data_IF_637271925928
#
_entry.id   IF_637271925928
#
_cell.length_a   1.000
_cell.length_b   1.000
_cell.length_c   1.000
_cell.angle_alpha   90.00
_cell.angle_beta   90.00
_cell.angle_gamma   90.00
#
_symmetry.space_group_name_H-M   'P 1'
#
loop_
_entity.id
_entity.type
_entity.pdbx_description
1 polymer ?
#
# COMPACT_ATOMS: atom_id res chain seq x y z
N UNK A 1 13.76 0.31 4.47
CA UNK A 1 12.34 -0.16 5.01
C UNK A 1 12.32 -1.56 4.63
N UNK A 2 13.60 -2.10 3.64
CA UNK A 2 12.87 -3.42 2.49
C UNK A 2 13.49 -4.62 3.86
N UNK A 3 14.62 -4.52 4.69
CA UNK A 3 15.07 -5.08 6.06
C UNK A 3 14.06 -5.14 6.43
N UNK A 4 13.50 -4.24 6.92
CA UNK A 4 12.01 -4.53 7.68
C UNK A 4 11.34 -5.63 7.51
N UNK A 5 10.64 -5.06 6.45
CA UNK A 5 9.83 -5.77 5.54
C UNK A 5 9.96 -7.30 5.27
N UNK A 6 11.44 -7.88 5.02
CA UNK A 6 11.58 -8.97 4.92
C UNK A 6 11.34 -10.09 6.49
N UNK A 7 12.01 -8.88 7.77
CA UNK A 7 11.67 -9.21 8.46
C UNK A 7 10.07 -9.30 9.36
N UNK A 8 9.37 -8.71 9.06
CA UNK A 8 7.40 -8.68 9.26
C UNK A 8 7.64 -9.71 8.63
N UNK A 9 7.84 -10.26 7.26
CA UNK A 9 7.43 -11.38 6.37
C UNK A 9 7.75 -12.58 7.24
N UNK A 10 8.91 -12.74 7.82
CA UNK A 10 9.46 -14.14 8.18
C UNK A 10 8.92 -13.99 9.60
N UNK A 11 8.73 -13.17 10.34
CA UNK A 11 7.71 -13.03 11.72
C UNK A 11 6.16 -13.83 11.43
N UNK A 12 5.67 -13.04 10.43
CA UNK A 12 4.24 -13.45 10.16
C UNK A 12 4.30 -14.83 9.34
N UNK A 13 5.36 -15.71 8.90
CA UNK A 13 5.51 -16.91 8.30
C UNK A 13 5.79 -17.75 9.43
N UNK A 14 6.56 -17.30 10.61
CA UNK A 14 6.57 -18.35 11.75
C UNK A 14 5.43 -18.11 12.57
N UNK A 15 4.88 -17.46 12.94
CA UNK A 15 3.89 -17.53 13.87
C UNK A 15 2.30 -18.20 13.37
N UNK A 16 2.33 -18.23 12.05
CA UNK A 16 1.17 -18.67 10.86
C UNK A 16 1.85 -20.65 10.86
N UNK A 17 3.26 -20.61 11.06
CA UNK A 17 3.70 -22.04 10.58
C UNK A 17 3.45 -22.82 12.49
N UNK A 18 3.24 -21.79 13.55
CA UNK A 18 2.92 -22.11 15.03
C UNK A 18 1.61 -22.82 15.24
N UNK A 19 0.50 -21.83 14.40
CA UNK A 19 -1.03 -21.65 14.63
C UNK A 19 -1.73 -23.16 13.41
N UNK A 20 -0.90 -23.44 12.14
CA UNK A 20 -1.06 -24.52 11.22
C UNK A 20 -0.38 -26.17 12.20
N UNK A 21 0.71 -26.09 12.48
CA UNK A 21 1.38 -27.13 13.31
C UNK A 21 0.51 -27.64 14.60
N UNK A 22 0.11 -26.63 15.48
CA UNK A 22 -0.27 -27.05 16.62
C UNK A 22 -1.55 -27.24 17.00
N UNK A 23 -2.15 -27.22 15.57
CA UNK A 23 -4.06 -26.71 15.51
C UNK A 23 -5.03 -27.58 16.41
N UNK A 24 -4.95 -28.18 17.24
CA UNK A 24 -5.86 -28.47 18.29
C UNK A 24 -5.60 -27.91 19.96
N UNK A 25 -3.85 -27.78 20.20
CA UNK A 25 -3.83 -27.16 21.80
C UNK A 25 -4.03 -25.41 21.66
N UNK A 26 -4.09 -24.98 20.63
CA UNK A 26 -4.24 -23.29 20.46
C UNK A 26 -5.60 -23.09 20.48
N UNK A 27 -6.46 -22.67 21.62
CA UNK A 27 -7.90 -22.22 21.06
C UNK A 27 -8.08 -21.46 20.02
N UNK A 28 -7.27 -20.59 18.90
CA UNK A 28 -7.59 -20.00 18.09
C UNK A 28 -6.88 -20.76 16.62
N UNK A 29 -6.37 -21.94 16.91
CA UNK A 29 -5.62 -22.78 15.66
C UNK A 29 -6.19 -22.45 14.31
N UNK A 30 -5.92 -23.18 13.39
CA UNK A 30 -5.83 -23.22 12.09
C UNK A 30 -6.59 -24.75 11.73
N UNK A 31 -7.22 -24.80 12.17
CA UNK A 31 -8.08 -25.97 12.33
C UNK A 31 -8.34 -26.71 10.62
N UNK A 32 -8.71 -26.19 9.68
CA UNK A 32 -9.67 -26.67 8.32
C UNK A 32 -7.77 -26.64 7.06
N UNK A 33 -8.68 -27.68 6.58
CA UNK A 33 -7.25 -27.71 4.84
C UNK A 33 -7.24 -25.99 4.59
N UNK A 34 -8.64 -25.46 4.50
CA UNK A 34 -8.81 -24.35 3.66
C UNK A 34 -7.62 -23.51 4.44
N UNK A 35 -7.92 -23.18 5.94
CA UNK A 35 -7.40 -21.95 6.64
C UNK A 35 -5.55 -22.38 6.54
N UNK A 36 -5.32 -23.14 6.96
CA UNK A 36 -3.60 -23.68 6.66
C UNK A 36 -3.28 -23.76 4.90
N UNK A 37 -4.13 -23.98 4.12
CA UNK A 37 -3.57 -23.30 2.52
C UNK A 37 -3.77 -21.79 2.50
N UNK A 38 -4.33 -21.28 3.48
CA UNK A 38 -4.27 -19.63 3.21
C UNK A 38 -3.43 -19.28 3.83
N UNK A 39 -2.97 -19.79 5.27
CA UNK A 39 -1.49 -19.52 5.80
C UNK A 39 -0.32 -19.57 5.05
N UNK A 40 -0.25 -20.28 3.80
CA UNK A 40 0.69 -21.36 3.26
C UNK A 40 0.47 -20.07 1.68
N UNK A 41 -0.37 -19.38 1.84
CA UNK A 41 -0.72 -18.84 0.62
C UNK A 41 0.73 -17.45 -0.54
N UNK A 42 1.33 -17.52 -1.28
CA UNK A 42 1.98 -16.98 -1.55
C UNK A 42 1.31 -15.13 -1.54
N UNK A 43 0.77 -14.80 -1.25
CA UNK A 43 0.39 -13.38 -1.03
C UNK A 43 0.17 -13.21 0.24
N UNK A 44 0.91 -12.09 0.70
CA UNK A 44 1.82 -12.05 1.65
C UNK A 44 -0.16 -10.81 2.58
N UNK A 45 -1.01 -10.58 1.96
CA UNK A 45 -2.41 -9.95 2.14
C UNK A 45 -2.97 -11.62 2.63
N UNK A 46 -3.26 -12.57 2.18
CA UNK A 46 -3.65 -13.49 2.80
C UNK A 46 -3.20 -14.25 3.78
N UNK A 47 -2.05 -14.33 4.19
CA UNK A 47 -1.21 -14.30 5.15
C UNK A 47 -1.39 -13.42 6.54
N UNK A 48 -1.35 -12.33 6.06
CA UNK A 48 -2.40 -11.02 7.25
C UNK A 48 -3.34 -11.43 7.05
N UNK A 49 -4.33 -11.52 6.93
CA UNK A 49 -5.69 -11.97 7.27
C UNK A 49 -6.04 -12.94 7.62
N UNK A 50 -5.24 -14.68 7.49
CA UNK A 50 -5.08 -15.53 8.98
C UNK A 50 -4.20 -15.26 10.08
N UNK A 51 -3.31 -13.78 9.81
CA UNK A 51 -3.17 -13.45 11.59
C UNK A 51 -4.12 -12.79 12.58
N UNK A 52 -5.07 -12.10 11.33
CA UNK A 52 -6.16 -11.46 11.96
C UNK A 52 -7.07 -12.45 12.55
N UNK A 53 -7.14 -13.47 11.76
CA UNK A 53 -8.26 -14.78 12.09
C UNK A 53 -8.21 -15.10 13.45
N UNK A 54 -6.87 -15.65 13.59
CA UNK A 54 -6.38 -16.05 15.00
C UNK A 54 -6.06 -15.10 15.99
N UNK A 55 -6.30 -13.97 15.54
CA UNK A 55 -6.13 -12.58 16.50
C UNK A 55 -4.80 -12.25 17.38
N UNK A 56 -3.80 -12.69 16.45
CA UNK A 56 -2.49 -11.49 17.02
C UNK A 56 -2.14 -10.81 16.11
N UNK A 57 -2.80 -10.44 14.97
CA UNK A 57 -2.89 -8.73 14.63
C UNK A 57 -4.54 -8.07 14.96
N UNK A 58 -4.73 -7.18 14.90
CA UNK A 58 -5.51 -6.44 14.64
C UNK A 58 -5.99 -6.38 13.23
N UNK A 59 -7.26 -6.03 12.54
CA UNK A 59 -7.08 -5.46 11.13
C UNK A 59 -6.58 -4.39 10.88
N UNK A 60 -6.45 -3.41 11.71
CA UNK A 60 -5.42 -2.27 11.26
C UNK A 60 -4.12 -1.79 11.44
N UNK A 61 -3.36 -3.26 12.03
CA UNK A 61 -2.17 -2.98 12.10
C UNK A 61 -1.82 -3.98 10.69
N UNK A 62 -2.71 -4.65 10.08
CA UNK A 62 -2.78 -5.97 9.64
C UNK A 62 -2.80 -5.09 7.92
N UNK A 63 -3.81 -3.92 8.06
CA UNK A 63 -3.65 -3.18 6.76
C UNK A 63 -3.08 -1.82 6.97
N UNK A 64 -2.16 -1.39 7.52
CA UNK A 64 -1.09 -0.45 7.91
C UNK A 64 0.33 -1.20 7.19
N UNK A 65 0.62 -2.61 7.87
CA UNK A 65 1.46 -3.50 7.26
C UNK A 65 1.14 -3.73 5.84
N UNK A 66 0.27 -4.24 5.40
CA UNK A 66 0.04 -4.11 3.83
C UNK A 66 0.24 -2.53 3.14
N UNK A 67 0.16 -1.11 3.34
CA UNK A 67 0.34 -0.17 3.19
C UNK A 67 1.64 -0.30 3.04
N UNK A 68 2.34 -0.27 4.48
CA UNK A 68 4.18 -0.28 4.03
C UNK A 68 4.92 -1.25 3.14
N UNK A 69 4.46 -2.35 3.31
CA UNK A 69 4.91 -3.57 2.37
C UNK A 69 4.55 -2.94 0.60
N UNK A 70 3.68 -2.85 0.34
CA UNK A 70 3.03 -2.18 -1.00
C UNK A 70 4.39 -1.18 -1.22
N UNK A 71 4.11 -0.03 -0.36
CA UNK A 71 5.15 1.17 -0.73
C UNK A 71 6.88 0.81 -0.90
N UNK A 72 6.80 -0.27 0.14
CA UNK A 72 8.25 -0.50 -0.02
C UNK A 72 8.86 -1.76 -1.85
N UNK A 73 7.44 -2.20 -2.14
CA UNK A 73 7.80 -2.87 -3.42
C UNK A 73 7.63 -1.45 -4.40
N UNK A 74 6.98 -0.55 -4.25
CA UNK A 74 7.19 0.12 -5.10
C UNK A 74 8.07 1.31 -5.50
N UNK A 75 9.07 1.81 -4.12
CA UNK A 75 10.21 2.27 -4.12
C UNK A 75 11.06 1.21 -4.71
N UNK A 76 11.08 -0.02 -4.81
CA UNK A 76 12.03 -1.03 -5.22
C UNK A 76 12.02 -1.11 -6.81
N UNK A 77 10.73 -0.94 -7.55
CA UNK A 77 10.32 -1.48 -8.64
C UNK A 77 10.82 0.00 -9.60
N UNK A 78 10.30 1.27 -9.22
CA UNK A 78 9.76 2.63 -10.06
C UNK A 78 11.22 3.24 -9.17
N UNK A 79 11.90 2.89 -8.64
CA UNK A 79 13.43 3.93 -8.03
C UNK A 79 12.85 4.87 -7.16
N UNK A 80 13.21 6.03 -6.54
CA UNK A 80 13.15 6.86 -5.49
C UNK A 80 12.27 7.90 -5.70
N UNK A 81 11.08 7.07 -6.28
CA UNK A 81 9.74 8.55 -6.28
C UNK A 81 9.15 8.39 -5.29
N UNK A 82 9.45 8.05 -4.00
CA UNK A 82 8.55 8.44 -2.87
C UNK A 82 8.19 9.37 -2.26
N UNK A 83 7.35 9.93 -2.09
CA UNK A 83 6.65 11.58 -1.87
C UNK A 83 7.60 11.44 -0.54
N UNK A 84 7.55 12.41 0.80
CA UNK A 84 8.00 13.34 1.98
C UNK A 84 7.73 12.11 3.17
N UNK A 85 6.55 11.32 3.20
CA UNK A 85 6.12 10.22 4.01
C UNK A 85 6.98 8.96 3.64
N UNK A 86 7.40 9.05 3.15
CA UNK A 86 8.29 7.43 2.68
C UNK A 86 9.28 7.06 4.23
N UNK A 87 9.95 8.12 4.52
CA UNK A 87 11.03 7.93 5.62
C UNK A 87 10.22 7.62 7.02
N UNK A 88 9.10 8.69 6.92
CA UNK A 88 8.12 8.81 8.54
C UNK A 88 7.46 6.99 8.19
N UNK A 89 7.07 6.74 7.28
CA UNK A 89 6.35 5.74 7.00
C UNK A 89 7.47 4.51 7.36
N UNK A 90 8.81 4.23 6.84
CA UNK A 90 9.64 3.32 6.81
C UNK A 90 10.06 3.19 8.93
N UNK A 91 9.91 4.13 9.35
CA UNK A 91 10.16 4.55 11.17
C UNK A 91 9.27 3.80 11.69
N UNK A 92 8.13 4.06 11.24
CA UNK A 92 6.41 3.66 11.64
C UNK A 92 6.32 2.16 11.56
N UNK A 93 7.13 1.72 10.51
CA UNK A 93 6.91 0.24 10.17
C UNK A 93 8.22 -0.64 10.76
N UNK A 94 8.82 0.34 11.35
CA UNK A 94 9.87 -0.66 12.17
C UNK A 94 10.02 -0.58 13.13
N UNK A 95 9.21 0.46 13.91
CA UNK A 95 8.55 0.42 15.60
C UNK A 95 7.21 -1.17 15.45
N UNK A 96 6.99 -0.78 14.50
CA UNK A 96 5.57 -2.17 14.05
C UNK A 96 6.50 -3.09 14.13
N UNK A 97 7.63 -3.67 13.88
CA UNK A 97 8.53 -4.68 13.86
C UNK A 97 8.81 -4.99 15.45
N UNK A 98 9.32 -3.70 15.99
CA UNK A 98 9.86 -4.07 17.22
C UNK A 98 9.17 -4.80 18.24
N UNK A 99 7.22 -3.75 18.18
CA UNK A 99 6.46 -4.36 19.31
C UNK A 99 5.96 -5.38 18.65
N UNK A 100 5.85 -5.86 17.49
CA UNK A 100 5.41 -7.28 16.47
C UNK A 100 6.30 -8.61 17.47
N UNK A 101 7.57 -7.83 17.59
CA UNK A 101 8.80 -8.77 17.53
C UNK A 101 8.41 -9.38 19.43
N UNK A 102 7.95 -8.57 20.00
CA UNK A 102 7.72 -8.71 21.53
C UNK A 102 6.70 -9.95 21.63
N UNK A 103 5.64 -9.66 20.76
CA UNK A 103 4.34 -10.59 21.26
C UNK A 103 4.21 -11.75 20.21
N UNK A 104 4.48 -11.63 19.28
CA UNK A 104 4.70 -12.46 17.73
C UNK A 104 4.90 -14.12 18.32
N UNK A 105 3.91 -14.93 18.11
CA UNK A 105 4.38 -16.70 18.60
C UNK A 105 5.39 -16.85 17.82
N UNK A 106 6.67 -17.93 18.66
CA UNK A 106 7.76 -18.36 17.63
C UNK A 106 7.39 -20.02 17.91
N UNK A 107 7.90 -20.30 16.90
CA UNK A 107 7.62 -21.81 16.55
C UNK A 107 8.34 -22.48 17.61
N UNK A 108 8.83 -23.82 18.39
CA UNK A 108 9.94 -24.14 18.59
C UNK A 108 10.78 -24.29 18.18
N UNK A 109 12.19 -23.71 18.49
CA UNK A 109 13.09 -23.80 17.71
C UNK A 109 13.71 -25.66 17.60
N UNK A 110 13.48 -26.20 16.95
CA UNK A 110 14.76 -27.82 16.55
C UNK A 110 15.89 -27.78 16.61
N UNK A 111 16.33 -28.13 17.87
CA UNK A 111 17.83 -28.27 17.91
C UNK A 111 18.74 -28.68 16.94
N UNK A 112 19.63 -28.22 16.23
CA UNK A 112 20.39 -28.89 15.88
C UNK A 112 21.68 -28.85 16.65
N UNK A 113 23.02 -29.96 16.87
CA UNK A 113 23.67 -30.06 16.82
C UNK A 113 24.83 -29.22 16.43
N UNK A 114 25.48 -27.94 17.53
CA UNK A 114 26.46 -27.25 17.13
C UNK A 114 25.95 -25.42 16.49
N UNK A 115 24.90 -25.36 17.05
CA UNK A 115 24.38 -24.16 17.13
C UNK A 115 24.92 -23.25 18.54
N UNK A 116 26.15 -22.14 17.55
CA UNK A 116 26.34 -21.16 18.02
C UNK A 116 25.93 -19.62 17.67
N UNK A 117 25.75 -18.91 18.38
CA UNK A 117 25.55 -17.99 19.04
C UNK A 117 26.48 -16.91 18.47
N UNK A 118 26.09 -15.88 17.46
CA UNK A 118 27.45 -14.78 17.29
C UNK A 118 27.48 -13.81 18.50
N UNK A 119 28.47 -13.63 18.75
CA UNK A 119 28.97 -12.58 19.86
C UNK A 119 27.26 -11.35 19.84
N UNK A 120 27.58 -10.82 18.69
CA UNK A 120 26.39 -9.91 19.13
C UNK A 120 24.76 -10.05 19.40
N UNK A 121 24.35 -11.95 18.96
CA UNK A 121 23.67 -11.68 19.03
C UNK A 121 23.12 -12.60 21.24
N UNK A 122 24.35 -12.70 21.28
CA UNK A 122 24.38 -13.19 23.04
C UNK A 122 23.80 -12.09 23.89
N UNK A 123 24.10 -10.95 23.56
CA UNK A 123 23.69 -9.93 24.34
C UNK A 123 22.20 -9.54 24.68
N UNK A 124 21.29 -10.31 23.89
CA UNK A 124 20.22 -9.85 23.73
C UNK A 124 19.53 -11.78 24.81
N UNK A 125 20.02 -12.61 24.93
CA UNK A 125 20.06 -13.74 25.43
C UNK A 125 19.94 -13.69 27.31
N UNK A 126 19.00 -14.06 27.78
CA UNK A 126 19.58 -13.93 29.00
C UNK A 126 20.36 -15.16 29.64
N UNK A 127 21.02 -14.97 30.04
CA UNK A 127 22.58 -15.82 31.09
C UNK A 127 22.47 -17.07 30.27
N UNK A 128 23.13 -16.64 29.19
CA UNK A 128 23.97 -18.62 29.00
C UNK A 128 25.11 -18.50 30.00
N UNK A 129 24.54 -19.75 30.72
CA UNK A 129 25.77 -20.65 31.25
C UNK A 129 26.23 -21.54 30.43
N UNK A 130 27.34 -21.75 29.66
CA UNK A 130 27.90 -22.53 28.72
C UNK A 130 27.86 -24.06 29.38
N UNK A 131 27.51 -24.53 30.73
CA UNK A 131 27.06 -25.87 30.79
C UNK A 131 25.87 -25.95 31.29
N UNK A 132 24.95 -25.13 31.09
CA UNK A 132 23.25 -25.59 31.28
C UNK A 132 22.78 -26.17 29.56
N UNK A 133 23.24 -27.18 29.57
CA UNK A 133 22.43 -27.94 28.24
C UNK A 133 21.25 -28.07 28.24
N UNK A 134 20.56 -28.27 29.27
CA UNK A 134 19.22 -28.30 29.60
C UNK A 134 17.79 -27.33 29.05
N UNK A 135 18.39 -25.54 29.14
CA UNK A 135 17.70 -24.90 29.01
C UNK A 135 18.19 -23.90 27.35
N UNK A 136 17.38 -23.61 26.30
CA UNK A 136 17.63 -22.54 25.76
C UNK A 136 17.64 -21.33 26.41
N UNK A 137 18.20 -20.78 26.52
CA UNK A 137 18.23 -19.22 27.09
C UNK A 137 17.19 -18.51 25.76
N UNK A 138 16.37 -17.95 26.88
CA UNK A 138 14.79 -17.12 26.14
C UNK A 138 15.63 -15.93 25.38
N UNK A 139 15.51 -15.64 24.37
CA UNK A 139 15.64 -14.68 23.85
C UNK A 139 14.95 -13.73 24.46
N UNK A 140 15.01 -12.43 25.17
CA UNK A 140 14.86 -11.47 25.59
C UNK A 140 14.50 -10.50 24.73
N UNK A 141 13.30 -10.57 24.03
CA UNK A 141 12.30 -9.95 23.21
C UNK A 141 12.31 -8.95 23.18
N UNK A 142 11.90 -8.49 24.50
CA UNK A 142 11.70 -6.87 24.61
C UNK A 142 13.02 -6.26 24.80
N UNK A 143 13.56 -6.96 25.70
CA UNK A 143 15.27 -6.01 25.37
C UNK A 143 15.61 -6.20 24.33
N UNK A 144 15.43 -6.87 23.36
CA UNK A 144 15.98 -6.59 21.96
C UNK A 144 15.12 -5.45 20.91
N UNK A 145 13.85 -5.94 21.27
CA UNK A 145 12.79 -4.51 20.61
C UNK A 145 13.48 -3.12 20.98
N UNK A 146 13.39 -2.62 22.69
CA UNK A 146 13.85 -1.82 23.09
C UNK A 146 15.46 -1.28 22.51
N UNK A 147 16.14 -2.19 22.19
CA UNK A 147 17.66 -2.28 22.22
C UNK A 147 17.39 -1.35 20.48
N UNK A 148 16.24 -1.97 19.29
CA UNK A 148 16.67 -2.00 18.55
C UNK A 148 15.88 -0.56 18.22
N UNK A 149 15.08 -0.56 18.65
CA UNK A 149 14.13 1.03 18.52
C UNK A 149 15.07 2.25 19.08
N UNK A 150 15.76 1.48 20.08
CA UNK A 150 16.89 2.76 20.63
C UNK A 150 17.85 3.38 19.69
N UNK A 151 18.15 2.65 18.53
CA UNK A 151 19.38 3.09 17.29
C UNK A 151 18.04 3.74 16.44
N UNK A 152 17.05 3.91 16.64
CA UNK A 152 16.20 4.69 14.94
C UNK A 152 16.80 6.37 15.83
N UNK A 153 16.51 6.77 14.72
CA UNK A 153 17.24 8.34 14.82
C UNK A 153 15.99 9.04 15.60
N UNK A 154 16.30 10.37 15.91
CA UNK A 154 14.97 11.10 16.56
C UNK A 154 14.78 11.58 14.81
N UNK A 155 13.38 11.63 14.74
CA UNK A 155 12.65 12.49 13.41
C UNK A 155 12.61 13.08 13.99
N UNK A 156 13.80 14.58 13.79
CA UNK A 156 13.26 15.86 13.59
C UNK A 156 12.34 16.50 12.64
N UNK A 157 11.26 16.56 13.16
CA UNK A 157 10.74 17.98 12.57
C UNK A 157 9.17 17.51 12.58
N UNK A 158 8.03 17.62 11.26
CA UNK A 158 6.75 17.62 11.21
C UNK A 158 6.22 16.25 11.90
N UNK A 159 5.21 16.22 12.00
CA UNK A 159 4.88 15.08 12.53
C UNK A 159 4.25 14.02 11.22
N UNK A 160 4.16 12.90 11.41
CA UNK A 160 4.08 12.19 10.27
C UNK A 160 2.11 12.25 9.33
N UNK A 161 1.27 12.40 10.59
CA UNK A 161 -0.11 12.69 10.26
C UNK A 161 -0.47 13.92 9.51
N UNK A 162 0.31 14.55 9.68
CA UNK A 162 0.42 16.31 8.84
C UNK A 162 1.64 15.85 7.52
N UNK A 163 2.63 15.20 7.24
CA UNK A 163 3.21 14.98 6.40
C UNK A 163 2.24 14.47 5.16
N UNK A 164 1.58 12.93 5.65
CA UNK A 164 0.70 12.08 4.69
C UNK A 164 -0.45 13.22 4.39
N UNK A 165 -1.18 14.35 5.34
CA UNK A 165 -2.12 15.04 4.99
C UNK A 165 -1.80 16.06 4.04
N UNK A 166 -0.35 16.86 4.02
CA UNK A 166 0.48 18.06 3.49
C UNK A 166 0.62 17.46 1.98
N UNK A 167 1.34 16.06 1.45
CA UNK A 167 0.77 15.27 0.26
C UNK A 167 -0.22 14.93 -0.29
N UNK A 168 -1.52 14.47 -0.09
CA UNK A 168 -2.85 14.66 -0.69
C UNK A 168 -3.16 15.93 -0.80
N UNK A 169 -2.85 16.98 0.29
CA UNK A 169 -3.53 18.45 0.23
C UNK A 169 -2.69 18.82 -1.32
N UNK A 170 -1.19 18.17 -1.56
CA UNK A 170 -0.49 18.78 -2.89
C UNK A 170 -1.14 18.38 -4.15
N UNK A 171 -1.58 16.62 -3.80
CA UNK A 171 -2.04 16.16 -4.84
C UNK A 171 -3.70 16.86 -4.91
N UNK A 172 -4.70 17.07 -3.82
CA UNK A 172 -5.41 17.44 -4.43
C UNK A 172 -5.75 19.10 -5.18
N UNK A 173 -4.64 20.09 -4.49
CA UNK A 173 -4.44 20.82 -5.20
C UNK A 173 -3.64 20.84 -6.89
N UNK A 174 -3.20 20.04 -6.92
CA UNK A 174 -2.49 19.39 -8.53
C UNK A 174 -3.47 19.15 -9.07
N UNK A 175 -4.92 18.11 -9.15
CA UNK A 175 -6.17 17.95 -9.52
C UNK A 175 -6.70 18.82 -9.80
N UNK A 176 -7.34 19.59 -8.95
CA UNK A 176 -8.49 20.95 -9.01
C UNK A 176 -7.12 21.79 -10.40
N UNK A 177 -6.13 22.08 -10.24
CA UNK A 177 -5.41 23.21 -11.10
C UNK A 177 -5.36 22.95 -12.30
N UNK A 178 -4.71 21.42 -12.96
CA UNK A 178 -4.52 20.95 -13.60
C UNK A 178 -5.85 21.00 -14.44
N UNK A 179 -7.06 20.30 -13.89
CA UNK A 179 -8.67 20.00 -14.61
C UNK A 179 -9.02 21.78 -14.82
N UNK A 180 -8.73 23.10 -14.35
CA UNK A 180 -8.70 23.97 -14.13
C UNK A 180 -8.57 24.27 -15.55
N UNK A 181 -7.16 24.36 -15.53
CA UNK A 181 -6.24 24.58 -16.91
C UNK A 181 -6.87 23.91 -18.14
N UNK A 182 -7.30 22.56 -18.26
CA UNK A 182 -8.30 22.05 -19.08
C UNK A 182 -9.14 22.97 -19.75
N UNK A 183 -9.86 23.42 -18.54
CA UNK A 183 -11.42 23.83 -18.66
C UNK A 183 -10.88 25.29 -19.55
N UNK A 184 -9.52 26.38 -19.38
CA UNK A 184 -9.34 27.16 -20.01
C UNK A 184 -8.80 27.01 -21.23
N UNK A 185 -8.03 25.93 -21.67
CA UNK A 185 -7.41 25.93 -23.14
C UNK A 185 -8.02 24.70 -24.10
N UNK A 186 -9.20 23.90 -23.68
CA UNK A 186 -9.85 23.06 -24.54
C UNK A 186 -10.82 23.65 -25.32
N UNK A 187 -10.53 23.45 -26.28
CA UNK A 187 -11.06 23.91 -27.92
C UNK A 187 -12.23 22.44 -28.29
N UNK A 188 -13.48 22.75 -28.85
CA UNK A 188 -13.94 23.84 -28.18
C UNK A 188 -14.48 24.05 -26.82
N UNK A 189 -14.93 25.45 -26.12
CA UNK A 189 -14.85 25.30 -25.37
C UNK A 189 -15.81 24.35 -24.43
N UNK A 190 -16.00 23.65 -23.46
CA UNK A 190 -16.89 22.59 -23.28
C UNK A 190 -17.52 23.12 -21.93
N UNK A 191 -18.13 22.75 -21.07
CA UNK A 191 -18.79 22.91 -19.97
C UNK A 191 -18.06 22.63 -19.13
N UNK A 192 -17.89 22.58 -17.12
CA UNK A 192 -16.83 21.74 -16.43
C UNK A 192 -17.73 20.08 -16.21
N UNK A 193 -19.21 19.59 -16.51
CA UNK A 193 -19.63 18.62 -15.88
C UNK A 193 -19.26 17.77 -17.50
N UNK A 194 -19.67 18.59 -18.96
CA UNK A 194 -19.38 17.75 -20.08
C UNK A 194 -17.63 17.54 -20.22
N UNK A 195 -16.94 18.39 -20.05
CA UNK A 195 -15.19 18.41 -19.77
C UNK A 195 -15.18 16.82 -19.25
N UNK A 196 -15.39 17.08 -17.47
CA UNK A 196 -15.26 16.16 -16.68
C UNK A 196 -15.80 14.46 -17.37
N UNK A 197 -16.75 14.42 -17.76
CA UNK A 197 -16.97 13.47 -18.43
C UNK A 197 -16.64 12.85 -19.56
N UNK A 198 -16.07 13.83 -20.72
CA UNK A 198 -14.90 13.29 -21.77
C UNK A 198 -13.92 12.87 -21.18
N UNK A 199 -13.21 13.39 -20.46
CA UNK A 199 -11.94 12.90 -19.65
C UNK A 199 -12.25 11.45 -19.05
N UNK A 200 -13.15 11.05 -18.11
CA UNK A 200 -13.36 10.43 -17.53
C UNK A 200 -13.55 9.02 -18.67
N UNK A 201 -14.56 9.13 -19.56
CA UNK A 201 -14.54 8.55 -20.63
C UNK A 201 -13.64 8.18 -21.33
N UNK A 202 -12.35 9.10 -21.77
CA UNK A 202 -11.61 8.77 -22.52
C UNK A 202 -10.66 7.90 -21.58
N UNK A 203 -10.38 8.08 -20.29
CA UNK A 203 -9.39 7.18 -19.35
C UNK A 203 -10.18 5.73 -19.33
N UNK A 204 -12.23 5.52 -19.53
CA UNK A 204 -12.11 4.50 -19.46
C UNK A 204 -12.17 3.66 -20.64
N UNK A 205 -12.45 4.37 -21.55
CA UNK A 205 -12.21 3.80 -22.86
C UNK A 205 -11.55 2.98 -23.17
N UNK A 206 -10.21 3.82 -22.93
CA UNK A 206 -8.47 3.01 -23.14
C UNK A 206 -8.28 1.43 -22.46
N UNK A 207 -8.95 1.73 -21.20
CA UNK A 207 -9.16 0.19 -20.60
C UNK A 207 -9.79 -0.89 -20.68
N UNK A 208 -11.11 -0.57 -21.23
CA UNK A 208 -11.96 -1.42 -22.20
C UNK A 208 -11.81 -1.69 -23.87
N UNK A 209 -11.12 -0.80 -24.66
CA UNK A 209 -10.44 -1.29 -25.47
C UNK A 209 -9.26 -2.22 -25.28
N UNK A 210 -8.31 -2.16 -24.62
CA UNK A 210 -7.49 -2.93 -24.30
C UNK A 210 -8.04 -4.67 -23.84
N UNK A 211 -8.94 -4.28 -23.21
CA UNK A 211 -9.63 -5.76 -22.37
C UNK A 211 -10.07 -6.35 -24.07
N UNK A 212 -10.26 -5.57 -24.40
CA UNK A 212 -11.02 -6.37 -26.25
C UNK A 212 -9.60 -6.64 -27.41
N UNK A 213 -8.74 -6.03 -26.84
CA UNK A 213 -7.61 -6.66 -28.03
C UNK A 213 -7.74 -5.61 -29.36
N UNK A 214 -7.68 -3.97 -28.77
CA UNK A 214 -8.13 -3.41 -29.82
C UNK A 214 -7.58 -2.22 -29.79
N UNK A 215 -6.89 -1.84 -28.80
CA UNK A 215 -5.91 -0.80 -28.09
C UNK A 215 -4.57 -0.68 -29.22
N UNK A 216 -4.59 -1.76 -30.20
CA UNK A 216 -3.17 -1.53 -31.62
C UNK A 216 -3.23 -1.58 -32.87
N UNK A 217 -5.09 -1.31 -32.82
CA UNK A 217 -5.73 -0.80 -34.37
C UNK A 217 -4.84 0.38 -34.92
N UNK A 218 -3.93 0.34 -35.06
CA UNK A 218 -3.49 1.47 -36.18
C UNK A 218 -3.93 1.86 -37.63
N UNK A 219 -3.83 3.14 -37.95
CA UNK A 219 -4.47 3.45 -39.19
C UNK A 219 -5.28 2.78 -39.94
N UNK A 220 -4.99 1.61 -40.31
CA UNK A 220 -5.50 0.83 -41.69
C UNK A 220 -5.96 -0.90 -41.75
N UNK A 221 -6.46 -1.44 -40.64
CA UNK A 221 -7.07 -2.64 -39.92
C UNK A 221 -8.25 -2.74 -39.82
N UNK A 222 -9.50 -3.76 -40.40
CA UNK A 222 -10.44 -3.79 -40.67
C UNK A 222 -10.96 -3.83 -39.04
N UNK A 223 -10.49 -3.91 -37.87
CA UNK A 223 -11.17 -3.39 -36.67
C UNK A 223 -11.11 -2.06 -36.28
N UNK A 224 -10.72 -1.39 -37.38
CA UNK A 224 -10.91 0.21 -36.95
C UNK A 224 -12.31 0.02 -36.55
N UNK A 225 -13.17 0.10 -37.52
CA UNK A 225 -14.64 0.39 -37.80
C UNK A 225 -15.47 -0.31 -36.47
N UNK A 226 -15.21 -1.43 -36.14
CA UNK A 226 -15.35 -1.73 -34.63
C UNK A 226 -15.37 -1.14 -33.54
N UNK A 227 -13.82 -0.56 -33.38
CA UNK A 227 -13.43 -0.18 -32.21
C UNK A 227 -13.89 1.58 -32.04
N UNK A 228 -14.38 2.08 -33.24
CA UNK A 228 -14.95 3.33 -33.79
C UNK A 228 -16.45 3.34 -33.32
N UNK A 229 -17.22 2.08 -33.40
CA UNK A 229 -18.79 1.94 -33.44
C UNK A 229 -18.65 1.28 -31.40
N UNK A 230 -17.79 0.93 -31.48
CA UNK A 230 -17.82 0.67 -30.02
C UNK A 230 -17.21 1.58 -28.82
N UNK A 231 -16.71 2.71 -29.61
CA UNK A 231 -16.58 3.68 -28.97
C UNK A 231 -17.79 4.58 -28.78
N UNK A 232 -18.33 4.60 -29.89
CA UNK A 232 -19.69 5.56 -30.16
C UNK A 232 -21.07 5.28 -28.93
N UNK A 233 -20.92 3.74 -29.02
CA UNK A 233 -22.53 3.38 -28.65
C UNK A 233 -21.76 2.96 -27.08
N UNK A 234 -20.69 2.97 -26.52
CA UNK A 234 -20.48 2.89 -25.36
C UNK A 234 -20.44 4.90 -24.51
N UNK A 235 -20.18 5.54 -25.17
CA UNK A 235 -20.11 7.19 -24.89
C UNK A 235 -21.66 7.31 -24.99
N UNK A 236 -22.88 6.96 -25.50
CA UNK A 236 -24.29 7.51 -25.14
C UNK A 236 -24.68 6.53 -23.91
N UNK A 237 -24.05 5.58 -23.61
CA UNK A 237 -24.59 4.86 -22.38
C UNK A 237 -23.26 5.07 -21.13
N UNK A 238 -22.48 5.68 -21.42
CA UNK A 238 -21.63 6.26 -20.40
C UNK A 238 -22.15 6.88 -19.22
N UNK A 239 -22.01 6.99 -17.72
CA UNK A 239 -22.22 7.04 -16.97
C UNK A 239 -21.06 7.72 -16.21
N UNK A 240 -20.68 8.90 -15.97
CA UNK A 240 -19.44 9.31 -15.60
C UNK A 240 -19.06 8.90 -13.95
N UNK A 241 -18.17 8.31 -13.20
CA UNK A 241 -18.03 7.99 -12.08
C UNK A 241 -18.12 9.24 -10.98
N UNK A 242 -18.09 10.28 -11.83
CA UNK A 242 -18.33 11.46 -10.71
C UNK A 242 -18.61 12.59 -11.71
N UNK A 243 -19.18 13.65 -10.88
CA UNK A 243 -20.20 15.05 -11.63
C UNK A 243 -19.93 16.11 -11.83
N UNK A 244 -18.72 15.67 -11.01
CA UNK A 244 -18.08 16.82 -10.28
C UNK A 244 -17.04 16.87 -9.04
N UNK A 245 -15.89 17.30 -9.31
CA UNK A 245 -14.73 16.92 -8.47
C UNK A 245 -15.08 17.58 -7.07
N UNK A 246 -14.46 16.06 -6.36
CA UNK A 246 -15.65 15.92 -4.97
C UNK A 246 -14.50 16.78 -3.60
N UNK A 247 -14.08 17.99 -4.09
CA UNK A 247 -13.01 18.91 -3.36
C UNK A 247 -13.18 18.72 -2.34
N UNK A 248 -14.54 18.79 -1.62
CA UNK A 248 -14.85 19.42 -0.16
C UNK A 248 -14.71 17.69 0.78
N UNK A 249 -14.79 16.54 -0.02
CA UNK A 249 -15.14 15.15 0.57
C UNK A 249 -13.39 15.05 0.93
N UNK A 250 -12.89 15.05 -0.40
CA UNK A 250 -10.76 15.15 0.18
C UNK A 250 -10.43 16.13 1.35
N UNK A 251 -10.96 17.23 1.05
CA UNK A 251 -9.95 17.96 2.14
C UNK A 251 -10.82 17.45 3.69
N UNK A 252 -11.87 17.21 3.65
CA UNK A 252 -12.79 16.78 4.56
C UNK A 252 -11.98 15.14 5.26
N UNK A 253 -11.38 14.32 4.54
CA UNK A 253 -10.93 13.30 4.43
C UNK A 253 -9.02 13.59 4.75
N UNK A 254 -8.57 14.65 4.11
CA UNK A 254 -7.01 15.17 4.88
C UNK A 254 -7.35 15.75 6.39
N UNK A 255 -8.27 16.38 6.78
CA UNK A 255 -8.42 17.15 7.93
C UNK A 255 -8.49 15.71 9.04
N UNK A 256 -9.21 14.61 8.81
CA UNK A 256 -9.17 13.72 9.59
C UNK A 256 -8.14 12.57 9.87
N UNK A 257 -6.91 12.68 8.68
CA UNK A 257 -5.76 12.46 8.44
C UNK A 257 -4.97 13.10 10.06
N UNK A 258 -5.07 13.97 9.73
CA UNK A 258 -4.25 15.32 10.07
C UNK A 258 -4.85 14.81 12.11
N UNK A 259 -5.72 14.39 12.37
CA UNK A 259 -6.38 14.28 13.61
C UNK A 259 -6.20 13.00 14.03
N UNK A 260 -6.02 12.46 13.35
CA UNK A 260 -5.81 10.80 13.74
C UNK A 260 -5.01 10.58 15.04
N UNK A 261 -6.07 10.15 16.03
CA UNK A 261 -4.57 9.52 17.59
C UNK A 261 -3.70 8.01 17.10
N UNK A 262 -4.28 7.47 16.00
CA UNK A 262 -2.93 6.19 15.34
C UNK A 262 -2.46 7.03 14.72
N UNK A 263 -1.90 6.27 14.45
CA UNK A 263 -0.66 6.64 13.32
C UNK A 263 -1.20 4.99 11.89
N UNK A 264 -1.66 4.16 12.62
CA UNK A 264 -1.64 3.23 11.85
C UNK A 264 -3.49 3.80 11.37
N UNK A 265 -4.33 4.58 12.18
CA UNK A 265 -5.45 4.59 11.22
C UNK A 265 -4.92 5.80 10.47
N UNK A 266 -3.83 7.02 10.82
CA UNK A 266 -3.26 7.91 9.63
C UNK A 266 -3.17 7.29 8.74
N UNK A 267 -1.80 6.02 8.35
CA UNK A 267 -1.81 5.58 7.02
C UNK A 267 -2.49 4.93 6.58
N UNK A 268 -3.58 4.20 6.86
CA UNK A 268 -4.78 3.54 6.63
C UNK A 268 -5.60 4.13 5.57
N UNK A 269 -6.18 5.55 6.35
CA UNK A 269 -7.22 6.68 5.93
C UNK A 269 -5.89 7.69 4.57
N UNK A 270 -5.20 7.68 4.85
CA UNK A 270 -4.23 7.93 3.54
C UNK A 270 -4.27 7.10 2.33
N UNK A 271 -3.55 5.79 2.55
CA UNK A 271 -4.14 5.03 1.29
C UNK A 271 -5.52 4.92 0.89
N UNK A 272 -6.28 5.14 1.41
CA UNK A 272 -7.93 4.70 1.24
C UNK A 272 -8.42 6.42 0.30
N UNK A 273 -7.71 7.56 0.93
CA UNK A 273 -7.63 8.49 0.22
C UNK A 273 -7.08 8.76 -1.44
N UNK A 274 -5.94 8.20 -0.64
CA UNK A 274 -5.16 8.29 -2.22
C UNK A 274 -5.97 7.94 -3.57
N UNK A 275 -6.35 6.45 -3.04
CA UNK A 275 -7.18 5.69 -4.04
C UNK A 275 -8.37 6.02 -5.20
N UNK A 276 -8.78 6.67 -3.60
CA UNK A 276 -9.93 7.39 -4.31
C UNK A 276 -9.85 8.40 -4.98
N UNK A 277 -8.60 9.19 -5.36
CA UNK A 277 -8.12 10.28 -6.11
C UNK A 277 -7.73 9.74 -7.26
N UNK A 278 -7.22 8.59 -7.13
CA UNK A 278 -5.78 8.30 -8.02
C UNK A 278 -6.97 8.29 -9.71
N UNK A 279 -8.15 7.36 -9.46
CA UNK A 279 -8.80 7.58 -10.93
C UNK A 279 -9.07 9.21 -11.43
N UNK A 280 -9.58 10.20 -10.63
CA UNK A 280 -9.55 11.45 -11.62
C UNK A 280 -8.21 11.70 -11.73
N UNK A 281 -7.07 11.70 -10.44
CA UNK A 281 -5.83 12.45 -11.17
C UNK A 281 -5.17 11.77 -12.17
N UNK A 282 -5.33 10.30 -12.42
CA UNK A 282 -5.04 9.84 -13.52
C UNK A 282 -5.69 10.32 -15.29
N UNK A 283 -6.98 10.28 -15.39
CA UNK A 283 -7.93 10.44 -16.30
C UNK A 283 -7.47 12.45 -16.49
N UNK A 284 -7.22 12.89 -15.49
CA UNK A 284 -6.90 14.39 -16.01
C UNK A 284 -5.87 14.91 -16.40
N UNK A 285 -4.52 13.60 -16.17
CA UNK A 285 -3.50 13.59 -16.66
C UNK A 285 -3.49 13.32 -18.05
N UNK A 286 -4.25 12.33 -18.17
CA UNK A 286 -4.70 11.81 -19.49
C UNK A 286 -4.99 12.47 -20.60
N UNK A 287 -5.93 13.64 -19.90
CA UNK A 287 -6.86 14.63 -20.55
C UNK A 287 -5.33 16.22 -21.25
N UNK A 288 -4.84 16.03 -20.15
CA UNK A 288 -3.60 17.46 -20.63
C UNK A 288 -3.00 16.88 -21.48
N UNK A 289 -1.97 15.27 -21.37
CA UNK A 289 -1.35 14.86 -22.32
C UNK A 289 -2.54 15.03 -23.53
N UNK A 290 -3.62 14.68 -24.14
CA UNK A 290 -4.45 15.15 -25.18
C UNK A 290 -4.45 16.33 -25.47
N UNK A 291 -4.59 16.74 -24.71
CA UNK A 291 -4.67 18.46 -24.69
C UNK A 291 -3.26 18.94 -25.37
N UNK A 292 -2.17 18.56 -25.02
CA UNK A 292 -0.99 19.18 -25.22
C UNK A 292 -0.93 18.38 -27.07
N UNK A 293 -1.10 16.97 -27.33
CA UNK A 293 -1.03 16.59 -28.48
C UNK A 293 -1.95 17.35 -29.39
N UNK A 294 -2.87 18.01 -28.65
CA UNK A 294 -4.36 18.68 -29.69
C UNK A 294 -3.10 20.71 -30.56
N UNK A 295 -2.51 20.54 -29.18
CA UNK A 295 -1.94 21.89 -29.13
C UNK A 295 -0.77 21.77 -30.53
N UNK A 296 0.33 21.09 -30.20
CA UNK A 296 1.25 20.37 -30.64
C UNK A 296 0.85 20.10 -32.86
N UNK A 297 -0.06 19.26 -32.82
CA UNK A 297 -1.01 19.53 -34.08
C UNK A 297 -1.24 20.34 -35.18
N UNK A 298 -1.51 21.34 -34.34
CA UNK A 298 -1.89 23.10 -34.88
C UNK A 298 -0.62 23.45 -35.10
N UNK A 299 0.81 23.33 -34.82
CA UNK A 299 1.94 24.07 -35.02
C UNK A 299 2.72 23.17 -35.91
N UNK A 300 2.57 21.52 -36.09
CA UNK A 300 2.64 20.88 -37.45
C UNK A 300 1.95 21.06 -38.76
#
# INVERSE_FOLDING_TARGET
>A
MILVDNAVELMVRHSLMVHASFGGEYPKGLNTAQQRRQARSQKFADRLAMLVHVGELTRLEASFVLAAHEHRNAAYHEGFGGGPFLRPLGFAYYRFACDYLTRFQMAFSSWVSNFAFSETSRRYYDTCRDDDASAMPALDRAKLAAALEAQLPQLDGQPITEILADTLEADRQAIVTSFRFLIENTSPRLSTPQLLAKIQFSSARDAALEKRGLERTHFDTPRRAEAVQFVKTSWKKYQPRYRAIPHGAWATGIARIRTSDSLYEAVVRFEDLRAKMAFLRDAICDGAFALEMEIQSQYD
#
